data_IF_972391828790
#
_entry.id   IF_972391828790
#
_cell.length_a   1.000
_cell.length_b   1.000
_cell.length_c   1.000
_cell.angle_alpha   90.00
_cell.angle_beta   90.00
_cell.angle_gamma   90.00
#
_symmetry.space_group_name_H-M   'P 1'
#
loop_
_entity.id
_entity.type
_entity.pdbx_description
1 polymer ?
#
# COMPACT_ATOMS: atom_id res chain seq x y z
N UNK A 1 -2.16 6.84 8.48
CA UNK A 1 -1.08 6.19 7.70
C UNK A 1 -0.59 5.37 8.88
N UNK A 2 0.41 4.45 8.17
CA UNK A 2 0.84 3.05 8.98
C UNK A 2 2.37 3.73 9.17
N UNK A 3 3.12 3.91 10.44
CA UNK A 3 3.93 4.12 10.83
C UNK A 3 4.91 2.98 11.09
N UNK A 4 6.13 2.43 10.05
CA UNK A 4 7.20 1.59 9.83
C UNK A 4 8.21 1.71 11.38
N UNK A 5 7.88 2.60 11.77
CA UNK A 5 9.29 2.60 13.42
C UNK A 5 8.28 2.22 14.04
N UNK A 6 6.78 1.86 14.62
CA UNK A 6 5.95 1.24 15.35
C UNK A 6 6.25 0.24 16.32
N UNK A 7 6.83 0.53 17.34
CA UNK A 7 6.93 -0.29 18.25
C UNK A 7 6.16 -0.56 19.61
N UNK A 8 5.70 -2.01 20.04
CA UNK A 8 6.38 -2.72 19.24
C UNK A 8 5.75 -3.32 18.46
N UNK A 9 6.47 -3.93 17.48
CA UNK A 9 5.93 -4.47 16.06
C UNK A 9 4.61 -4.91 15.88
N UNK A 10 3.48 -4.36 15.39
CA UNK A 10 2.27 -5.48 15.24
C UNK A 10 2.16 -6.51 14.27
N UNK A 11 1.07 -7.70 15.00
CA UNK A 11 0.69 -8.48 13.64
C UNK A 11 0.60 -8.06 12.21
N UNK A 12 1.72 -8.02 11.85
CA UNK A 12 1.21 -7.95 10.11
C UNK A 12 1.56 -8.86 9.45
N UNK A 13 1.69 -10.72 10.03
CA UNK A 13 2.70 -11.99 9.67
C UNK A 13 3.74 -11.75 8.89
N UNK A 14 4.56 -11.00 9.41
CA UNK A 14 5.88 -10.71 9.01
C UNK A 14 6.95 -11.42 9.67
N UNK A 15 8.08 -11.82 8.80
CA UNK A 15 9.21 -12.49 9.29
C UNK A 15 10.65 -12.12 8.73
N UNK A 16 11.50 -12.67 9.93
CA UNK A 16 12.66 -12.20 9.33
C UNK A 16 13.11 -12.44 8.10
N UNK A 17 13.60 -11.56 7.73
CA UNK A 17 14.69 -11.79 5.89
C UNK A 17 15.50 -13.06 5.77
N UNK A 18 16.03 -13.22 7.13
CA UNK A 18 17.57 -14.36 7.37
C UNK A 18 16.65 -15.69 7.45
N UNK A 19 16.05 -15.89 8.98
CA UNK A 19 15.31 -17.18 9.52
C UNK A 19 14.09 -17.17 9.41
N UNK A 20 13.20 -16.18 8.87
CA UNK A 20 12.04 -16.24 9.32
C UNK A 20 11.06 -16.34 10.59
N UNK A 21 11.80 -16.37 11.51
CA UNK A 21 11.17 -15.94 12.63
C UNK A 21 10.28 -14.54 13.26
N UNK A 22 8.97 -14.71 13.60
CA UNK A 22 8.00 -13.95 13.31
C UNK A 22 8.44 -12.89 13.97
N UNK A 23 7.92 -11.68 13.44
CA UNK A 23 8.55 -10.09 13.67
C UNK A 23 7.45 -9.55 15.11
N UNK A 24 6.56 -10.03 15.19
CA UNK A 24 5.55 -9.57 15.70
C UNK A 24 5.57 -9.28 17.43
N UNK A 25 5.18 -8.24 17.77
CA UNK A 25 5.78 -7.77 19.09
C UNK A 25 7.19 -7.74 19.42
N UNK A 26 8.06 -7.46 18.62
CA UNK A 26 9.52 -7.35 18.64
C UNK A 26 9.18 -5.80 19.64
N UNK A 27 10.26 -5.84 20.23
CA UNK A 27 10.39 -4.27 20.52
C UNK A 27 12.09 -3.45 20.11
N UNK A 28 11.97 -4.03 19.14
CA UNK A 28 13.17 -3.55 18.15
C UNK A 28 13.04 -4.30 17.13
N UNK A 29 13.96 -3.70 15.88
CA UNK A 29 13.73 -3.71 14.74
C UNK A 29 15.25 -4.87 14.29
N UNK A 30 15.17 -5.62 15.78
CA UNK A 30 16.53 -6.68 15.59
C UNK A 30 15.63 -8.12 15.52
N UNK A 31 16.04 -9.16 15.01
CA UNK A 31 15.48 -10.98 15.18
C UNK A 31 16.00 -10.99 16.49
N UNK A 32 15.55 -11.70 17.59
CA UNK A 32 16.02 -12.20 18.21
C UNK A 32 16.91 -14.02 18.22
N UNK A 33 16.65 -14.58 16.98
CA UNK A 33 17.45 -15.39 16.79
C UNK A 33 18.66 -15.61 15.96
N UNK A 34 18.77 -14.94 15.17
CA UNK A 34 19.66 -14.33 14.31
C UNK A 34 20.12 -13.78 14.60
N UNK A 35 20.04 -12.41 14.89
CA UNK A 35 20.35 -10.88 15.22
C UNK A 35 20.24 -9.97 14.07
N UNK A 36 19.86 -10.56 12.94
CA UNK A 36 19.79 -9.55 11.84
C UNK A 36 18.98 -8.25 12.10
N UNK A 37 19.48 -7.26 11.53
CA UNK A 37 18.63 -6.01 11.34
C UNK A 37 18.09 -5.88 10.75
N UNK A 38 16.26 -5.37 10.08
CA UNK A 38 15.83 -5.57 9.19
C UNK A 38 14.94 -4.12 9.55
N UNK A 39 14.11 -3.54 8.90
CA UNK A 39 13.37 -2.34 8.71
C UNK A 39 12.21 -2.97 8.16
N UNK A 40 11.16 -2.94 8.47
CA UNK A 40 9.73 -3.16 8.21
C UNK A 40 9.10 -3.54 6.43
N UNK A 41 10.22 -1.94 5.78
CA UNK A 41 10.08 -2.53 4.21
C UNK A 41 10.85 -3.66 3.76
N UNK A 42 12.16 -3.94 4.41
CA UNK A 42 13.27 -5.10 3.94
C UNK A 42 12.30 -6.46 3.91
N UNK A 43 10.93 -6.36 4.57
CA UNK A 43 10.38 -7.64 4.73
C UNK A 43 8.92 -7.83 3.29
N UNK A 44 8.87 -6.85 2.77
CA UNK A 44 7.94 -6.66 1.80
C UNK A 44 8.65 -8.19 0.83
N UNK A 45 7.60 -8.98 -0.17
CA UNK A 45 7.86 -10.18 -0.54
C UNK A 45 8.49 -8.89 -2.07
N UNK A 46 9.63 -9.95 -2.80
CA UNK A 46 10.05 -9.16 -3.91
C UNK A 46 8.62 -9.24 -5.22
N UNK A 47 8.47 -8.36 -6.04
CA UNK A 47 7.90 -8.15 -7.08
C UNK A 47 7.29 -6.64 -7.44
N UNK A 48 6.66 -6.39 -8.90
CA UNK A 48 6.38 -5.26 -9.35
C UNK A 48 5.20 -5.29 -9.86
N UNK A 49 4.09 -4.88 -9.08
CA UNK A 49 3.89 -4.52 -7.50
C UNK A 49 3.85 -6.53 -6.41
N UNK A 50 4.55 -6.20 -5.50
CA UNK A 50 4.64 -7.75 -4.20
C UNK A 50 3.02 -7.92 -4.74
N UNK A 51 2.65 -9.28 -4.70
CA UNK A 51 1.40 -9.79 -4.03
C UNK A 51 1.49 -9.55 -2.32
N UNK A 52 0.11 -9.29 -2.36
CA UNK A 52 -0.13 -8.74 -1.04
C UNK A 52 -0.29 -10.30 0.11
N UNK A 53 0.48 -10.62 0.83
CA UNK A 53 0.36 -11.73 1.60
C UNK A 53 -0.03 -11.71 3.09
N UNK A 54 -0.89 -12.66 3.42
CA UNK A 54 -1.58 -12.76 5.07
C UNK A 54 -1.44 -13.97 5.45
N UNK A 55 -0.90 -14.12 6.54
CA UNK A 55 -0.99 -15.98 6.79
C UNK A 55 0.41 -16.93 5.95
N UNK A 56 0.85 -15.98 5.48
CA UNK A 56 1.35 -16.95 3.88
C UNK A 56 0.24 -17.49 2.88
N UNK A 57 -0.52 -16.45 3.04
CA UNK A 57 -1.33 -16.95 1.80
C UNK A 57 -1.49 -15.28 0.87
N UNK A 58 -1.47 -15.55 -0.15
CA UNK A 58 -2.00 -13.94 -0.84
C UNK A 58 -3.54 -13.96 -1.06
N UNK A 59 -3.80 -12.41 -0.71
CA UNK A 59 -5.38 -12.18 -0.71
C UNK A 59 -5.52 -11.86 -2.34
N UNK A 60 -6.81 -12.51 -2.37
CA UNK A 60 -7.61 -12.53 -3.87
C UNK A 60 -7.95 -11.00 -3.99
N UNK A 61 -8.09 -10.63 -5.50
CA UNK A 61 -8.78 -9.69 -6.01
C UNK A 61 -10.34 -9.49 -5.75
N UNK A 62 -10.84 -9.35 -4.67
CA UNK A 62 -12.33 -9.70 -5.23
C UNK A 62 -12.70 -8.24 -4.84
N UNK A 63 -14.06 -8.21 -5.52
CA UNK A 63 -14.68 -6.64 -5.56
C UNK A 63 -14.75 -6.13 -4.46
N UNK A 64 -15.14 -6.36 -3.64
CA UNK A 64 -14.99 -5.67 -1.97
C UNK A 64 -13.61 -5.17 -1.14
N UNK A 65 -12.37 -6.48 -1.86
CA UNK A 65 -11.32 -5.72 -1.04
C UNK A 65 -10.69 -4.53 -2.15
N UNK A 66 -10.76 -4.80 -3.38
CA UNK A 66 -10.71 -3.87 -4.26
C UNK A 66 -11.37 -2.78 -4.25
N UNK A 67 -12.74 -2.40 -4.00
CA UNK A 67 -13.22 -1.21 -3.43
C UNK A 67 -12.98 -0.87 -1.93
N UNK A 68 -12.52 -1.48 -1.26
CA UNK A 68 -12.34 -1.46 0.08
C UNK A 68 -10.66 -0.24 -0.12
N UNK A 69 -9.64 -1.15 -1.07
CA UNK A 69 -8.75 -0.20 -1.25
C UNK A 69 -8.64 0.78 -2.05
N UNK A 70 -9.84 1.05 -2.84
CA UNK A 70 -9.94 2.16 -3.56
C UNK A 70 -10.30 3.52 -2.27
N UNK A 71 -11.24 3.20 -1.54
CA UNK A 71 -11.47 3.85 -0.49
C UNK A 71 -10.55 4.52 -0.06
N UNK A 72 -9.34 3.52 0.46
CA UNK A 72 -8.22 3.99 1.49
C UNK A 72 -6.92 4.65 0.61
N UNK A 73 -7.44 4.73 -0.93
CA UNK A 73 -6.68 5.43 -1.92
C UNK A 73 -5.15 4.76 -2.03
N UNK A 74 -5.40 3.12 -1.57
CA UNK A 74 -3.88 2.62 -1.69
C UNK A 74 -4.01 2.10 -3.00
N UNK A 75 -3.26 1.68 -3.91
CA UNK A 75 -3.24 1.49 -5.53
C UNK A 75 -3.05 -0.04 -5.49
N UNK A 76 -4.34 -0.98 -6.02
CA UNK A 76 -4.00 -1.93 -5.49
C UNK A 76 -4.33 -2.79 -7.10
N UNK A 77 -4.26 -4.21 -7.97
CA UNK A 77 -4.06 -4.30 -9.45
C UNK A 77 -4.12 -6.11 -9.00
N UNK A 78 -4.97 -6.77 -9.79
CA UNK A 78 -4.31 -8.21 -9.82
C UNK A 78 -2.98 -8.47 -10.51
N UNK A 79 -2.65 -9.18 -10.32
CA UNK A 79 -1.20 -9.84 -10.40
C UNK A 79 -1.65 -11.08 -10.83
N UNK A 80 -0.63 -11.73 -12.08
CA UNK A 80 -0.76 -12.99 -12.25
C UNK A 80 1.10 -13.46 -11.53
N UNK A 81 0.36 -15.03 -10.94
CA UNK A 81 1.46 -15.90 -10.38
C UNK A 81 2.32 -16.04 -11.38
N UNK A 82 3.53 -16.57 -10.70
CA UNK A 82 4.73 -16.91 -11.76
C UNK A 82 4.05 -18.64 -12.24
N UNK A 83 3.35 -19.29 -11.44
CA UNK A 83 3.10 -20.33 -11.16
C UNK A 83 2.11 -20.77 -12.26
N UNK A 84 0.76 -19.55 -12.53
CA UNK A 84 0.06 -19.08 -13.78
C UNK A 84 0.62 -18.44 -14.67
N UNK A 85 1.61 -18.07 -15.05
CA UNK A 85 2.14 -18.15 -16.53
C UNK A 85 3.05 -18.92 -16.73
N UNK A 86 3.60 -20.03 -16.02
CA UNK A 86 4.31 -21.26 -15.86
C UNK A 86 3.41 -22.32 -16.86
N UNK A 87 2.38 -22.39 -15.94
CA UNK A 87 1.00 -23.05 -16.48
C UNK A 87 0.35 -22.66 -17.88
N UNK A 88 0.86 -21.94 -18.46
CA UNK A 88 0.48 -21.16 -19.44
C UNK A 88 -1.56 -21.47 -20.01
N UNK A 89 -1.80 -20.43 -19.32
CA UNK A 89 -3.31 -19.85 -19.41
C UNK A 89 -3.12 -19.53 -21.22
N UNK A 90 -2.68 -20.51 -22.07
CA UNK A 90 -3.09 -21.02 -23.39
C UNK A 90 -4.06 -21.16 -23.63
N UNK A 91 -4.63 -21.74 -22.66
CA UNK A 91 -6.12 -22.72 -22.66
C UNK A 91 -7.37 -21.87 -22.17
N UNK A 92 -7.27 -20.63 -22.73
CA UNK A 92 -8.78 -20.45 -22.73
C UNK A 92 -9.93 -20.42 -21.65
N UNK A 93 -8.83 -20.98 -20.39
CA UNK A 93 -9.62 -20.76 -19.07
C UNK A 93 -10.09 -19.09 -18.51
N UNK A 94 -11.01 -18.66 -18.56
CA UNK A 94 -11.45 -17.51 -17.76
C UNK A 94 -11.12 -17.51 -16.21
N UNK A 95 -10.10 -17.36 -15.81
CA UNK A 95 -9.93 -17.19 -14.71
C UNK A 95 -10.04 -15.72 -14.12
N UNK A 96 -11.10 -15.99 -13.70
CA UNK A 96 -11.75 -14.76 -13.07
C UNK A 96 -10.59 -13.61 -12.40
N UNK A 97 -11.12 -12.22 -12.84
CA UNK A 97 -9.72 -11.73 -12.07
C UNK A 97 -9.99 -11.94 -10.57
N UNK A 98 -11.42 -12.22 -10.09
CA UNK A 98 -11.54 -12.26 -8.54
C UNK A 98 -10.52 -13.63 -8.08
N UNK A 99 -10.13 -13.94 -8.78
CA UNK A 99 -9.41 -15.67 -8.17
C UNK A 99 -7.99 -14.63 -8.57
N UNK A 100 -7.63 -14.37 -9.03
CA UNK A 100 -6.07 -13.32 -9.37
C UNK A 100 -5.72 -12.97 -7.87
N UNK A 101 -4.25 -12.83 -7.39
CA UNK A 101 -3.22 -12.32 -5.85
C UNK A 101 -3.67 -10.99 -6.59
N UNK A 102 -4.07 -10.38 -5.34
CA UNK A 102 -3.75 -8.66 -5.45
C UNK A 102 -2.14 -8.24 -5.27
N UNK A 103 -1.80 -7.43 -5.99
CA UNK A 103 -0.96 -6.77 -5.88
C UNK A 103 -0.38 -5.55 -5.53
N UNK A 104 0.00 -5.17 -4.77
CA UNK A 104 0.37 -3.77 -3.89
C UNK A 104 1.26 -3.40 -3.88
N UNK A 105 1.57 -1.53 -4.86
CA UNK A 105 2.63 -1.44 -4.96
C UNK A 105 3.55 -1.01 -3.33
N UNK A 106 5.02 -1.39 -3.17
CA UNK A 106 5.83 -1.70 -2.15
C UNK A 106 5.68 -0.23 -1.23
N UNK A 107 5.33 0.76 -1.52
CA UNK A 107 5.21 2.03 -0.91
C UNK A 107 4.08 2.01 0.11
N UNK A 108 2.78 1.52 -0.20
CA UNK A 108 1.44 1.44 0.20
C UNK A 108 1.32 -0.38 0.91
N UNK A 109 2.32 -1.08 0.61
CA UNK A 109 2.69 -2.33 1.43
C UNK A 109 1.95 -2.76 2.42
N UNK A 110 2.63 -1.96 3.39
CA UNK A 110 2.36 -2.09 5.00
C UNK A 110 0.55 -1.40 5.31
N UNK A 111 0.24 -0.26 4.58
CA UNK A 111 -0.46 0.57 5.14
C UNK A 111 -1.73 -0.98 3.95
N UNK A 112 -1.64 -1.73 3.32
CA UNK A 112 -2.56 -2.66 3.18
C UNK A 112 -2.94 -3.38 4.23
N UNK A 113 -1.37 -4.05 4.50
CA UNK A 113 -1.19 -5.48 5.41
C UNK A 113 -1.80 -5.03 6.83
N UNK A 114 -1.70 -3.58 7.73
CA UNK A 114 -2.75 -3.54 8.11
C UNK A 114 -3.82 -2.90 8.27
N UNK A 115 -4.49 -2.47 6.97
CA UNK A 115 -5.87 -2.67 6.82
C UNK A 115 -6.61 -3.82 6.64
N UNK A 116 -5.61 -4.36 6.43
CA UNK A 116 -6.25 -6.21 6.04
C UNK A 116 -6.21 -7.16 7.43
N UNK A 117 -5.24 -7.06 8.62
CA UNK A 117 -5.07 -7.73 9.18
C UNK A 117 -6.52 -6.66 10.33
N UNK A 118 -6.24 -5.44 10.07
CA UNK A 118 -7.75 -4.78 11.08
C UNK A 118 -9.06 -5.66 10.52
N UNK A 119 -9.38 -5.71 9.55
CA UNK A 119 -10.26 -6.80 9.09
C UNK A 119 -10.94 -7.59 9.12
N UNK A 120 -9.66 -8.30 9.01
CA UNK A 120 -9.72 -9.84 9.71
C UNK A 120 -10.07 -10.30 11.31
N UNK A 121 -9.22 -9.04 12.08
CA UNK A 121 -9.25 -9.35 13.56
C UNK A 121 -10.67 -8.50 13.67
N UNK A 122 -11.63 -7.53 12.85
CA UNK A 122 -12.59 -7.18 13.29
C UNK A 122 -12.64 -6.05 14.15
N UNK A 123 -11.33 -5.40 14.13
CA UNK A 123 -11.04 -3.83 14.80
C UNK A 123 -11.07 -2.86 14.15
N UNK A 124 -11.97 -1.75 14.43
CA UNK A 124 -11.89 -0.46 13.52
C UNK A 124 -11.29 -0.49 12.84
N UNK A 125 -11.57 -0.09 11.31
CA UNK A 125 -11.24 0.80 10.19
C UNK A 125 -10.98 2.39 10.47
N UNK A 126 -9.42 2.83 10.30
CA UNK A 126 -9.24 4.73 10.52
C UNK A 126 -10.27 4.89 9.99
N UNK A 127 -10.68 6.64 9.10
CA UNK A 127 -11.36 7.05 8.37
C UNK A 127 -10.64 7.02 7.19
N UNK A 128 -11.48 6.67 6.19
CA UNK A 128 -10.33 6.85 4.99
C UNK A 128 -9.90 8.01 4.61
N UNK A 129 -9.09 8.21 4.04
CA UNK A 129 -8.46 9.72 3.91
C UNK A 129 -9.59 10.47 2.75
N UNK A 130 -9.61 11.44 3.30
CA UNK A 130 -10.22 12.53 2.72
C UNK A 130 -9.65 12.87 0.62
N UNK A 131 -10.73 12.20 -0.06
CA UNK A 131 -10.00 12.34 -1.65
C UNK A 131 -9.67 13.87 -1.54
N UNK A 132 -9.94 14.65 -0.63
CA UNK A 132 -9.78 15.94 -0.91
C UNK A 132 -9.34 16.61 0.43
N UNK A 133 -7.68 15.63 0.61
CA UNK A 133 -7.05 16.44 1.95
C UNK A 133 -7.41 18.15 1.95
N UNK A 134 -7.50 18.88 2.82
CA UNK A 134 -8.09 20.19 3.00
C UNK A 134 -6.80 20.81 2.17
N UNK A 135 -6.65 20.81 1.09
CA UNK A 135 -5.57 21.85 0.32
C UNK A 135 -6.03 23.03 0.42
N UNK A 136 -5.46 24.14 1.09
CA UNK A 136 -5.87 25.32 0.29
C UNK A 136 -5.55 25.66 -1.03
N UNK A 137 -7.24 26.18 -1.76
CA UNK A 137 -6.98 26.73 -2.98
C UNK A 137 -5.49 27.35 -3.14
N UNK A 138 -5.41 27.43 -4.16
CA UNK A 138 -3.67 27.83 -4.81
C UNK A 138 -3.38 28.70 -5.37
N UNK A 139 -3.13 30.49 -5.47
CA UNK A 139 -2.92 31.17 -6.49
C UNK A 139 -2.10 31.01 -7.73
N UNK A 140 -2.38 30.66 -8.99
CA UNK A 140 -1.63 30.88 -10.12
C UNK A 140 -0.33 31.27 -9.61
N UNK A 141 1.06 32.06 -10.01
CA UNK A 141 1.87 31.88 -10.04
C UNK A 141 2.23 33.01 -11.64
N UNK A 142 1.73 32.30 -12.43
CA UNK A 142 1.54 32.84 -13.84
C UNK A 142 0.30 33.68 -14.07
N UNK A 143 -0.82 33.62 -13.70
CA UNK A 143 -1.75 34.35 -13.93
C UNK A 143 -2.89 34.60 -12.96
N UNK A 144 -2.39 34.87 -12.38
CA UNK A 144 -3.10 34.92 -10.36
C UNK A 144 -4.53 34.11 -10.44
N UNK A 145 -4.89 33.19 -10.70
CA UNK A 145 -6.24 32.80 -10.75
C UNK A 145 -5.85 31.65 -9.78
N UNK A 146 -7.14 31.94 -8.92
CA UNK A 146 -6.82 30.60 -7.86
C UNK A 146 -7.53 29.57 -8.08
N UNK A 147 -7.13 28.54 -8.51
CA UNK A 147 -7.27 27.08 -8.49
C UNK A 147 -7.55 26.21 -7.13
N UNK A 148 -8.61 25.23 -7.79
CA UNK A 148 -8.87 24.33 -6.39
C UNK A 148 -7.68 23.45 -5.95
N UNK A 149 -7.51 22.91 -4.75
CA UNK A 149 -6.32 22.40 -3.74
C UNK A 149 -5.93 21.07 -4.83
N UNK A 150 -7.07 20.62 -5.49
CA UNK A 150 -6.87 19.15 -6.04
C UNK A 150 -6.60 19.23 -7.58
N UNK A 151 -6.11 20.52 -8.30
CA UNK A 151 -5.79 20.61 -9.61
C UNK A 151 -4.31 20.61 -9.22
N UNK A 152 -3.60 19.77 -9.95
CA UNK A 152 -2.09 19.88 -10.23
C UNK A 152 -1.37 21.14 -11.24
N UNK A 153 -2.39 21.55 -11.90
CA UNK A 153 -2.36 22.74 -12.77
C UNK A 153 -3.47 23.48 -12.75
N UNK A 154 -2.82 24.80 -13.64
CA UNK A 154 -3.92 25.52 -13.09
C UNK A 154 -4.90 25.46 -14.41
N UNK A 155 -6.17 25.65 -13.92
CA UNK A 155 -7.17 25.64 -14.86
C UNK A 155 -7.28 26.47 -16.31
N UNK A 156 -6.88 27.52 -15.77
CA UNK A 156 -6.79 28.76 -16.39
C UNK A 156 -6.04 29.10 -17.90
N UNK A 157 -4.63 28.49 -17.37
CA UNK A 157 -3.55 28.93 -18.16
C UNK A 157 -2.78 27.62 -18.26
N UNK A 158 -3.23 26.34 -17.43
CA UNK A 158 -2.73 24.79 -17.63
C UNK A 158 -1.06 25.17 -17.20
N UNK A 159 -0.23 26.64 -16.27
CA UNK A 159 1.20 26.45 -15.87
C UNK A 159 0.76 25.27 -14.48
N UNK A 160 1.54 24.03 -14.65
CA UNK A 160 2.06 23.57 -13.54
C UNK A 160 1.89 23.87 -12.43
N UNK A 161 1.06 23.39 -10.77
CA UNK A 161 1.34 24.46 -9.64
C UNK A 161 2.90 23.77 -8.91
N UNK A 162 3.60 24.92 -8.84
CA UNK A 162 5.01 24.83 -8.22
C UNK A 162 4.62 24.55 -6.55
N UNK A 163 4.85 23.25 -6.22
CA UNK A 163 5.59 23.38 -5.06
C UNK A 163 5.88 24.30 -4.09
N UNK A 164 5.23 25.12 -3.45
CA UNK A 164 6.03 26.04 -2.83
C UNK A 164 7.64 25.13 -2.34
N UNK A 165 8.23 26.14 -2.15
CA UNK A 165 9.41 25.63 -1.24
C UNK A 165 9.49 25.99 0.19
N UNK A 166 8.95 25.39 0.63
CA UNK A 166 9.02 25.10 2.08
C UNK A 166 8.09 23.97 2.90
N UNK A 167 6.77 23.22 2.79
CA UNK A 167 6.16 22.40 3.33
C UNK A 167 6.74 21.08 3.69
N UNK A 168 8.07 21.07 3.71
CA UNK A 168 9.14 19.84 4.47
C UNK A 168 9.14 20.45 5.71
N UNK A 169 7.97 19.76 6.93
CA UNK A 169 7.64 19.64 8.18
C UNK A 169 7.24 18.57 8.95
#
# INVERSE_FOLDING_TARGET
MFDPDQLPIPDLGLGCPNCRYPVVGLSAHRCPECGTRFRLEDLIPPGDPPPLMIGGEAVRSTPEVVELFSLYQIPAMPVQSEFDAALGVHAGALISREAMPLGVPAHAYLEALDLMRRLTNEEPLPDPPTPYAEGHDWPCLSCGEDNPSNFAVCWSCETPRELAPGDHG
#
